data_IF_666447290436
#
_entry.id   IF_666447290436
#
_cell.length_a   1.000
_cell.length_b   1.000
_cell.length_c   1.000
_cell.angle_alpha   90.00
_cell.angle_beta   90.00
_cell.angle_gamma   90.00
#
_symmetry.space_group_name_H-M   'P 1'
#
loop_
_entity.id
_entity.type
_entity.pdbx_description
1 polymer ?
#
# COMPACT_ATOMS: atom_id res chain seq x y z
N UNK A 1 20.54 20.43 -5.06
CA UNK A 1 20.36 19.79 -4.18
C UNK A 1 18.73 19.24 -3.45
N UNK A 2 18.75 17.99 -3.89
CA UNK A 2 17.20 17.62 -4.08
C UNK A 2 16.14 17.92 -3.14
N UNK A 3 14.93 18.18 -3.57
CA UNK A 3 13.77 17.71 -2.60
C UNK A 3 12.23 17.67 -3.19
N UNK A 4 12.16 16.79 -3.83
CA UNK A 4 10.90 15.89 -4.56
C UNK A 4 10.27 15.92 -3.33
N UNK A 5 9.66 17.02 -2.82
CA UNK A 5 8.20 16.47 -1.54
C UNK A 5 7.15 16.73 -2.56
N UNK A 6 6.65 15.52 -3.13
CA UNK A 6 5.37 15.48 -3.54
C UNK A 6 4.43 14.90 -3.02
N UNK A 7 4.44 14.82 -1.34
CA UNK A 7 3.65 14.20 -0.19
C UNK A 7 3.07 14.99 0.48
N UNK A 8 4.20 16.33 1.00
CA UNK A 8 3.21 17.59 2.23
C UNK A 8 2.08 18.59 1.66
N UNK A 9 1.56 18.10 0.40
CA UNK A 9 0.59 18.71 -0.49
C UNK A 9 -0.39 18.56 0.06
N UNK A 10 -0.82 18.88 2.00
CA UNK A 10 -2.34 18.80 2.60
C UNK A 10 -2.88 19.34 1.43
N UNK A 11 -2.98 20.79 1.28
CA UNK A 11 -3.79 21.42 0.34
C UNK A 11 -2.95 22.51 -0.57
N UNK A 12 -2.87 22.18 -1.90
CA UNK A 12 -2.49 23.48 -2.99
C UNK A 12 -3.35 24.23 -3.38
N UNK A 13 -2.79 25.49 -3.65
CA UNK A 13 -3.54 26.73 -4.07
C UNK A 13 -4.61 26.70 -5.10
N UNK A 14 -4.26 25.87 -6.13
CA UNK A 14 -4.98 25.02 -7.13
C UNK A 14 -6.32 24.54 -6.73
N UNK A 15 -5.76 23.53 -5.88
CA UNK A 15 -6.72 22.79 -5.24
C UNK A 15 -8.02 23.73 -4.38
N UNK A 16 -7.41 24.55 -3.68
CA UNK A 16 -8.16 24.84 -3.12
C UNK A 16 -8.82 26.18 -3.47
N UNK A 17 -8.67 26.56 -4.54
CA UNK A 17 -9.60 27.40 -5.97
C UNK A 17 -10.75 26.29 -6.08
N UNK A 18 -10.37 24.99 -6.57
CA UNK A 18 -11.18 24.33 -6.90
C UNK A 18 -12.35 23.91 -6.22
N UNK A 19 -12.03 23.39 -4.81
CA UNK A 19 -12.67 22.83 -3.48
C UNK A 19 -13.72 23.77 -2.76
N UNK A 20 -13.26 24.95 -2.73
CA UNK A 20 -13.85 26.39 -2.59
C UNK A 20 -15.16 26.42 -3.58
N UNK A 21 -15.31 26.48 -5.19
CA UNK A 21 -15.80 26.19 -5.58
C UNK A 21 -16.93 25.06 -5.25
N UNK A 22 -16.70 23.87 -5.60
CA UNK A 22 -17.51 22.57 -4.91
C UNK A 22 -18.31 22.79 -3.82
N UNK A 23 -17.62 23.28 -2.48
CA UNK A 23 -18.68 23.58 -1.82
C UNK A 23 -19.03 24.46 -1.44
N UNK A 24 -19.15 25.90 -2.23
CA UNK A 24 -20.22 26.52 -2.54
C UNK A 24 -21.63 25.79 -3.37
N UNK A 25 -21.01 24.66 -4.18
CA UNK A 25 -22.54 24.09 -5.31
C UNK A 25 -22.81 23.50 -3.71
N UNK A 26 -22.32 22.72 -2.94
CA UNK A 26 -22.71 21.74 -2.33
C UNK A 26 -23.73 22.22 -1.15
N UNK A 27 -23.30 23.79 -1.14
CA UNK A 27 -24.26 24.71 -0.41
C UNK A 27 -26.22 24.09 -0.11
N UNK A 28 -26.52 23.58 0.94
CA UNK A 28 -27.73 23.30 0.83
C UNK A 28 -28.36 22.29 0.62
N UNK A 29 -27.29 20.94 0.16
CA UNK A 29 -27.50 20.19 -0.96
C UNK A 29 -27.17 18.97 0.28
N UNK A 30 -28.23 17.66 0.68
CA UNK A 30 -28.06 17.04 1.36
C UNK A 30 -27.13 15.65 0.35
N UNK A 31 -25.61 15.44 0.86
CA UNK A 31 -24.81 14.55 0.23
C UNK A 31 -25.35 13.02 0.51
N UNK A 32 -26.49 12.67 0.30
CA UNK A 32 -27.16 11.57 0.24
C UNK A 32 -26.47 10.17 -0.51
N UNK A 33 -25.37 9.90 -1.43
CA UNK A 33 -25.32 9.43 -2.06
C UNK A 33 -23.92 9.93 -2.87
N UNK A 34 -23.11 8.70 -3.45
CA UNK A 34 -21.76 8.59 -4.21
C UNK A 34 -22.29 9.55 -5.57
N UNK A 35 -23.73 8.84 -6.15
CA UNK A 35 -23.77 9.56 -7.50
C UNK A 35 -24.28 10.92 -7.17
N UNK A 36 -24.86 11.35 -5.92
CA UNK A 36 -24.97 12.82 -5.97
C UNK A 36 -24.19 13.69 -5.63
N UNK A 37 -22.99 13.39 -5.05
CA UNK A 37 -21.67 13.96 -4.86
C UNK A 37 -20.83 13.98 -6.09
N UNK A 38 -20.93 13.07 -6.92
CA UNK A 38 -20.10 13.48 -8.28
C UNK A 38 -20.99 14.55 -9.45
N UNK A 39 -21.93 14.08 -9.54
CA UNK A 39 -22.85 15.12 -10.28
C UNK A 39 -23.00 16.11 -9.72
N UNK A 40 -23.19 16.37 -8.25
CA UNK A 40 -22.88 18.30 -7.81
C UNK A 40 -21.34 18.50 -7.90
N UNK A 41 -20.69 17.92 -7.65
CA UNK A 41 -18.89 17.89 -8.40
C UNK A 41 -18.84 18.96 -9.60
N UNK A 42 -19.17 17.94 -10.58
CA UNK A 42 -19.60 18.08 -11.97
C UNK A 42 -20.06 19.14 -12.69
N UNK A 43 -21.44 19.25 -11.88
CA UNK A 43 -22.05 20.91 -12.35
C UNK A 43 -21.51 21.96 -11.65
N UNK A 44 -20.09 21.54 -11.13
CA UNK A 44 -19.50 23.07 -10.78
C UNK A 44 -19.14 24.29 -11.70
N UNK A 45 -19.35 25.34 -12.14
CA UNK A 45 -18.93 26.23 -13.02
C UNK A 45 -18.90 27.38 -12.51
N UNK A 46 -18.05 27.98 -13.13
CA UNK A 46 -17.44 29.69 -12.76
C UNK A 46 -17.58 30.25 -13.68
N UNK A 47 -18.09 31.69 -13.96
CA UNK A 47 -17.87 32.97 -15.07
C UNK A 47 -17.04 33.13 -15.62
N UNK A 48 -15.71 32.98 -14.33
CA UNK A 48 -14.26 32.97 -15.17
C UNK A 48 -13.61 31.38 -16.15
N UNK A 49 -14.61 30.71 -16.14
CA UNK A 49 -14.14 29.53 -17.58
C UNK A 49 -14.00 28.69 -16.28
N UNK A 50 -13.84 28.35 -14.75
CA UNK A 50 -13.72 26.99 -14.70
C UNK A 50 -14.70 25.78 -15.15
N UNK A 51 -14.21 24.61 -15.31
CA UNK A 51 -14.93 23.49 -15.52
C UNK A 51 -14.73 22.44 -14.68
N UNK A 52 -15.71 21.47 -14.28
CA UNK A 52 -14.91 20.36 -13.39
C UNK A 52 -15.45 18.98 -13.92
N UNK A 53 -14.74 18.15 -13.68
CA UNK A 53 -15.41 16.26 -14.43
C UNK A 53 -14.85 15.78 -13.38
N UNK A 54 -15.79 15.10 -13.22
CA UNK A 54 -15.65 14.34 -11.69
C UNK A 54 -16.67 12.57 -11.87
N UNK A 55 -16.09 11.57 -11.29
CA UNK A 55 -16.28 10.82 -11.91
C UNK A 55 -15.79 9.35 -10.36
N UNK A 56 -16.83 8.76 -10.32
CA UNK A 56 -16.67 8.24 -9.12
C UNK A 56 -15.77 6.82 -9.46
N UNK A 57 -14.45 6.65 -8.57
CA UNK A 57 -13.11 6.02 -8.47
C UNK A 57 -14.04 4.65 -7.69
N UNK A 58 -13.81 3.54 -8.46
CA UNK A 58 -14.15 1.88 -8.05
C UNK A 58 -13.04 1.27 -6.95
N UNK A 59 -11.40 2.00 -7.34
CA UNK A 59 -10.40 1.08 -7.70
C UNK A 59 -9.88 1.31 -6.52
N UNK A 60 -9.76 -0.14 -6.18
CA UNK A 60 -9.09 -0.41 -4.93
C UNK A 60 -7.64 -0.10 -5.01
N UNK A 61 -7.16 0.52 -3.49
CA UNK A 61 -5.62 1.31 -3.57
C UNK A 61 -5.10 1.01 -2.03
N UNK A 62 -4.67 -0.29 -2.10
CA UNK A 62 -3.76 -0.81 -1.25
C UNK A 62 -2.97 0.22 -0.45
N UNK A 63 -2.97 0.40 0.41
CA UNK A 63 -1.70 1.52 1.62
C UNK A 63 -0.50 0.82 1.91
N UNK A 64 0.49 1.13 1.33
CA UNK A 64 2.17 1.01 1.94
C UNK A 64 2.38 0.09 0.47
N UNK A 65 2.03 0.32 -0.52
CA UNK A 65 2.67 0.17 -2.06
C UNK A 65 4.35 1.21 -1.87
N UNK A 66 5.38 0.61 -1.92
CA UNK A 66 6.61 1.16 -2.53
C UNK A 66 6.67 1.89 -3.75
N UNK A 67 6.65 2.88 -4.73
CA UNK A 67 6.83 3.33 -5.55
C UNK A 67 8.33 4.57 -5.50
N UNK A 68 9.18 3.86 -6.40
CA UNK A 68 10.55 3.69 -7.09
C UNK A 68 10.39 5.54 -7.08
N UNK A 69 11.82 5.83 -6.97
CA UNK A 69 11.94 7.37 -7.69
C UNK A 69 12.30 7.62 -9.35
N UNK A 70 12.56 6.43 -9.73
CA UNK A 70 12.52 6.44 -11.18
C UNK A 70 11.82 5.96 -11.94
N UNK A 71 10.64 5.52 -11.39
CA UNK A 71 9.53 4.89 -11.86
C UNK A 71 8.22 6.69 -11.82
N UNK A 72 8.57 7.51 -10.25
CA UNK A 72 7.42 8.62 -10.17
C UNK A 72 7.97 9.67 -11.70
N UNK A 73 9.82 9.13 -11.52
CA UNK A 73 10.16 10.31 -12.73
C UNK A 73 9.55 9.88 -14.03
N UNK A 74 9.92 8.47 -13.96
CA UNK A 74 9.32 8.19 -15.88
C UNK A 74 7.75 8.72 -16.15
N UNK A 75 7.24 8.77 -14.95
CA UNK A 75 5.51 9.58 -15.30
C UNK A 75 5.67 10.88 -16.48
N UNK A 76 4.58 10.84 -17.27
CA UNK A 76 4.91 11.79 -18.29
C UNK A 76 4.14 12.91 -18.14
N UNK A 77 4.43 13.70 -16.76
CA UNK A 77 4.42 15.14 -15.78
C UNK A 77 5.15 16.08 -17.00
N UNK A 78 4.29 17.02 -17.28
CA UNK A 78 4.87 17.91 -18.06
C UNK A 78 4.49 19.58 -17.06
N UNK A 79 5.34 19.88 -16.83
CA UNK A 79 5.11 21.25 -15.62
C UNK A 79 4.86 22.24 -16.48
N UNK A 80 3.53 23.08 -16.45
CA UNK A 80 3.87 24.05 -17.18
C UNK A 80 4.73 25.68 -16.92
N UNK A 81 4.90 26.31 -17.67
CA UNK A 81 6.00 27.81 -17.59
C UNK A 81 5.25 28.20 -16.37
N UNK A 82 4.63 28.67 -15.78
CA UNK A 82 3.79 29.65 -14.88
C UNK A 82 2.91 28.27 -13.71
N UNK A 83 4.24 28.36 -12.61
CA UNK A 83 3.75 27.47 -11.14
C UNK A 83 3.68 25.97 -11.45
N UNK A 84 4.85 25.98 -12.97
CA UNK A 84 5.20 24.42 -13.19
C UNK A 84 5.03 23.01 -12.20
N UNK A 85 5.40 23.43 -10.95
CA UNK A 85 5.61 22.71 -9.45
C UNK A 85 3.81 22.18 -9.24
N UNK A 86 3.27 23.14 -9.60
CA UNK A 86 1.76 23.17 -9.23
C UNK A 86 0.80 22.74 -10.38
N UNK A 87 1.21 23.81 -12.00
CA UNK A 87 0.30 23.37 -12.61
C UNK A 87 1.24 22.92 -13.68
N UNK A 88 0.59 21.14 -13.61
CA UNK A 88 1.06 20.67 -14.60
C UNK A 88 0.23 19.32 -15.27
N UNK A 89 0.58 19.12 -16.77
CA UNK A 89 -0.15 18.08 -17.49
C UNK A 89 0.36 16.50 -17.27
N UNK A 90 -0.35 15.85 -16.69
CA UNK A 90 -0.08 14.65 -17.11
C UNK A 90 -0.63 13.91 -18.05
N UNK A 91 0.18 13.68 -19.14
CA UNK A 91 -0.39 12.73 -20.19
C UNK A 91 -0.85 11.31 -20.31
N UNK A 92 -1.92 10.93 -20.95
CA UNK A 92 -2.11 9.66 -20.97
C UNK A 92 -1.05 8.64 -21.35
N UNK A 93 -0.34 7.81 -20.61
CA UNK A 93 0.64 6.87 -21.14
C UNK A 93 -0.20 5.84 -21.92
N UNK A 94 -0.17 6.40 -23.68
CA UNK A 94 -1.15 5.49 -24.33
C UNK A 94 -0.44 3.85 -24.34
N UNK A 95 -1.47 2.94 -24.82
CA UNK A 95 -2.06 1.60 -24.70
C UNK A 95 -0.75 0.28 -25.20
N UNK A 96 0.20 1.36 -26.18
CA UNK A 96 1.70 0.21 -26.23
C UNK A 96 2.56 0.56 -25.56
N UNK A 97 2.49 1.20 -24.11
CA UNK A 97 3.12 0.76 -23.13
C UNK A 97 2.59 0.14 -22.10
N UNK A 98 2.74 -1.57 -22.25
CA UNK A 98 2.08 -2.22 -21.00
C UNK A 98 1.57 -1.77 -19.83
N UNK A 99 0.48 -1.57 -19.71
CA UNK A 99 0.09 -0.59 -18.36
C UNK A 99 0.65 -1.82 -17.38
N UNK A 100 1.70 -0.66 -16.53
CA UNK A 100 1.94 -2.07 -15.31
C UNK A 100 1.29 -1.66 -14.40
N UNK A 101 0.46 -2.79 -14.53
CA UNK A 101 -1.57 -2.67 -14.39
C UNK A 101 -1.14 -3.06 -12.07
N UNK A 102 -1.79 -2.54 -11.50
CA UNK A 102 -1.49 -2.69 -10.06
C UNK A 102 -2.01 -4.35 -10.05
N UNK A 103 -2.76 -4.82 -11.03
CA UNK A 103 -2.93 -6.65 -11.52
C UNK A 103 -0.84 -7.42 -11.29
N UNK A 104 -0.03 -7.00 -12.21
CA UNK A 104 0.67 -7.57 -12.44
C UNK A 104 1.90 -6.95 -10.73
N UNK A 105 2.19 -5.89 -10.46
CA UNK A 105 2.45 -5.87 -8.98
C UNK A 105 1.94 -6.14 -8.21
N UNK A 106 0.34 -6.92 -7.74
CA UNK A 106 -0.50 -7.60 -7.16
C UNK A 106 0.42 -9.18 -7.24
N UNK A 107 0.34 -9.83 -8.46
CA UNK A 107 1.16 -10.91 -9.11
C UNK A 107 2.55 -11.56 -8.84
N UNK A 108 3.22 -10.63 -9.09
CA UNK A 108 4.49 -10.19 -8.21
C UNK A 108 4.74 -10.34 -6.86
N UNK A 109 4.15 -9.59 -6.46
CA UNK A 109 3.94 -9.80 -4.69
C UNK A 109 3.35 -11.24 -4.22
N UNK A 110 2.32 -11.97 -4.87
CA UNK A 110 2.05 -12.71 -4.31
C UNK A 110 2.70 -14.05 -4.33
N UNK A 111 3.22 -13.67 -6.09
CA UNK A 111 4.77 -14.81 -6.31
C UNK A 111 5.91 -14.41 -5.29
N UNK A 112 6.55 -13.63 -4.94
CA UNK A 112 7.11 -13.49 -3.60
C UNK A 112 7.23 -13.95 -2.63
N UNK A 113 5.92 -13.50 -2.15
CA UNK A 113 5.36 -14.00 -0.73
C UNK A 113 5.36 -15.45 -1.21
N UNK A 114 4.61 -16.30 -1.79
CA UNK A 114 4.77 -17.91 -2.20
C UNK A 114 6.29 -18.55 -2.03
N UNK A 115 7.02 -17.46 -2.87
CA UNK A 115 8.41 -17.79 -2.65
C UNK A 115 9.29 -17.85 -0.97
N UNK A 116 8.62 -17.10 -0.22
CA UNK A 116 9.18 -16.84 0.61
C UNK A 116 8.80 -18.00 1.72
N UNK A 117 7.79 -18.90 1.29
CA UNK A 117 6.88 -20.14 1.97
C UNK A 117 8.27 -21.17 1.81
N UNK A 118 9.06 -21.09 0.73
CA UNK A 118 10.02 -22.25 0.59
C UNK A 118 10.90 -22.85 1.80
N UNK A 119 10.45 -24.44 2.16
CA UNK A 119 11.34 -24.80 3.15
C UNK A 119 12.58 -24.95 3.58
N UNK A 120 13.65 -24.21 2.40
CA UNK A 120 15.21 -23.68 2.12
C UNK A 120 15.33 -22.66 3.55
N UNK A 121 14.08 -21.73 2.93
CA UNK A 121 14.21 -20.58 3.48
C UNK A 121 13.50 -20.34 4.66
N UNK A 122 12.30 -21.01 5.17
CA UNK A 122 11.82 -21.00 6.67
C UNK A 122 12.21 -22.30 7.46
N UNK A 123 12.88 -23.46 6.49
CA UNK A 123 12.97 -24.52 7.24
C UNK A 123 11.61 -25.36 8.28
N UNK A 124 10.31 -24.71 7.89
CA UNK A 124 9.44 -25.51 7.74
C UNK A 124 8.42 -25.88 6.87
N UNK A 125 7.90 -27.25 7.23
CA UNK A 125 6.78 -27.44 6.03
C UNK A 125 5.64 -26.97 6.08
N UNK A 126 4.82 -26.85 4.71
CA UNK A 126 3.76 -26.12 4.29
C UNK A 126 2.70 -26.42 5.39
N UNK A 127 2.91 -27.48 5.89
CA UNK A 127 1.64 -28.32 7.40
C UNK A 127 2.10 -27.44 8.33
N UNK A 128 3.41 -26.88 8.83
CA UNK A 128 3.73 -26.44 10.22
C UNK A 128 3.56 -25.00 9.81
N UNK A 129 3.62 -24.28 8.54
CA UNK A 129 3.88 -22.70 8.30
C UNK A 129 2.10 -22.40 8.29
N UNK A 130 1.32 -23.63 7.97
CA UNK A 130 -0.46 -23.59 7.96
C UNK A 130 -0.67 -23.56 9.40
N UNK A 131 -0.33 -24.33 10.29
CA UNK A 131 -0.62 -24.74 11.52
C UNK A 131 -0.05 -23.60 12.13
N UNK A 132 0.90 -22.74 11.71
CA UNK A 132 1.42 -21.68 13.21
C UNK A 132 0.65 -20.60 12.59
N UNK A 133 -0.14 -20.30 10.84
CA UNK A 133 -0.74 -19.49 10.65
C UNK A 133 -2.10 -19.49 11.57
N UNK A 134 -2.63 -20.85 11.30
CA UNK A 134 -4.31 -20.66 12.22
C UNK A 134 -3.94 -20.58 13.52
N UNK A 135 -3.09 -20.91 14.41
CA UNK A 135 -2.85 -20.42 15.78
C UNK A 135 -2.38 -19.02 15.92
N UNK A 136 -1.79 -18.27 14.98
CA UNK A 136 -1.76 -17.17 15.25
C UNK A 136 -2.82 -16.10 14.47
N UNK A 137 -3.63 -16.35 13.74
CA UNK A 137 -4.89 -15.93 13.17
C UNK A 137 -5.70 -14.96 14.27
N UNK A 138 -6.33 -15.93 15.34
CA UNK A 138 -7.05 -15.42 16.55
C UNK A 138 -6.53 -14.08 17.07
N UNK A 139 -5.31 -13.82 17.67
CA UNK A 139 -4.17 -13.26 17.80
C UNK A 139 -4.01 -11.86 17.08
N UNK A 140 -3.77 -12.19 15.23
CA UNK A 140 -3.71 -11.28 14.43
C UNK A 140 -4.74 -10.25 14.22
N UNK A 141 -5.90 -11.03 14.14
CA UNK A 141 -7.47 -10.54 13.87
C UNK A 141 -7.69 -9.32 15.51
N UNK A 142 -7.30 -9.92 16.30
CA UNK A 142 -7.56 -9.26 17.67
C UNK A 142 -6.83 -8.46 17.53
N UNK A 143 -5.47 -7.71 17.20
CA UNK A 143 -4.86 -6.79 17.09
C UNK A 143 -5.38 -5.38 15.89
N UNK A 144 -5.49 -6.31 15.10
CA UNK A 144 -6.22 -5.90 13.67
C UNK A 144 -7.59 -4.55 14.11
N UNK A 145 -8.40 -5.35 14.75
CA UNK A 145 -10.00 -5.02 15.16
C UNK A 145 -9.27 -4.01 16.27
N UNK A 146 -7.93 -4.02 17.18
CA UNK A 146 -7.96 -2.78 18.62
C UNK A 146 -7.19 -1.63 17.86
N UNK A 147 -6.16 -2.19 16.50
CA UNK A 147 -5.63 -0.76 15.47
C UNK A 147 -7.17 0.24 15.12
N UNK A 148 -7.58 -0.60 14.50
CA UNK A 148 -8.83 0.10 13.87
C UNK A 148 -10.16 1.10 14.79
N UNK A 149 -10.21 0.00 15.99
CA UNK A 149 -10.96 0.59 17.26
C UNK A 149 -10.35 2.05 17.54
N UNK A 150 -8.77 2.35 17.69
CA UNK A 150 -8.37 2.97 18.12
C UNK A 150 -8.31 4.39 17.00
N UNK A 151 -7.75 3.62 15.73
CA UNK A 151 -8.04 4.72 14.34
C UNK A 151 -9.48 5.44 14.73
N UNK A 152 -10.18 4.79 14.51
CA UNK A 152 -11.89 5.34 14.54
C UNK A 152 -12.35 5.82 15.65
N UNK A 153 -11.34 5.90 17.09
CA UNK A 153 -12.25 6.40 17.85
C UNK A 153 -13.02 5.64 18.48
N UNK A 154 -13.82 4.85 18.15
CA UNK A 154 -14.75 3.73 18.81
C UNK A 154 -15.50 3.18 17.74
N UNK A 155 -16.56 2.80 18.53
CA UNK A 155 -17.86 1.36 18.00
C UNK A 155 -17.55 1.34 16.32
N UNK A 156 -17.19 0.14 15.91
CA UNK A 156 -17.48 -0.40 14.16
C UNK A 156 -19.16 0.63 13.68
N UNK A 157 -18.89 0.85 12.80
CA UNK A 157 -20.55 1.58 12.18
C UNK A 157 -20.19 0.81 11.24
N UNK A 158 -19.68 0.29 9.92
CA UNK A 158 -19.81 -0.57 8.97
C UNK A 158 -19.47 -1.79 9.10
N UNK A 159 -20.63 -3.00 8.17
CA UNK A 159 -19.95 -4.85 8.35
C UNK A 159 -18.58 -4.82 7.90
N UNK A 160 -18.28 -6.18 8.64
CA UNK A 160 -16.83 -6.76 8.24
C UNK A 160 -16.72 -6.54 7.20
N UNK A 161 -15.59 -6.56 6.91
CA UNK A 161 -14.65 -6.64 5.59
C UNK A 161 -14.81 -5.27 4.50
N UNK A 162 -16.23 -4.11 4.79
CA UNK A 162 -16.42 -2.96 4.33
C UNK A 162 -15.08 -1.84 4.27
N UNK A 163 -13.86 -2.32 4.71
CA UNK A 163 -12.86 -1.67 4.86
C UNK A 163 -11.48 -1.58 3.29
N UNK A 164 -10.85 -0.75 3.26
CA UNK A 164 -9.50 -1.10 2.25
C UNK A 164 -9.14 -2.35 2.73
N UNK A 165 -8.62 -3.01 1.60
CA UNK A 165 -7.88 -4.03 1.78
C UNK A 165 -6.50 -4.24 2.05
N UNK A 166 -5.85 -5.13 2.96
CA UNK A 166 -4.33 -4.63 3.52
C UNK A 166 -3.36 -5.46 2.23
N UNK A 167 -2.06 -5.03 2.04
CA UNK A 167 -1.75 -5.10 1.21
C UNK A 167 -1.23 -6.12 1.48
N UNK A 168 -0.61 -6.42 2.52
CA UNK A 168 -0.27 -7.89 2.72
C UNK A 168 -1.08 -8.88 3.73
N UNK A 169 -1.58 -9.85 3.48
CA UNK A 169 -1.59 -10.87 4.17
C UNK A 169 -1.56 -11.07 5.94
N UNK A 170 -1.80 -12.04 6.70
CA UNK A 170 -1.44 -11.75 7.47
C UNK A 170 -0.51 -13.11 7.74
N UNK A 171 -0.98 -14.26 6.63
CA UNK A 171 0.35 -15.27 6.14
C UNK A 171 1.57 -14.61 5.86
N UNK A 172 1.34 -13.28 4.94
CA UNK A 172 2.48 -13.17 4.43
C UNK A 172 3.64 -12.35 5.51
N UNK A 173 2.53 -11.47 6.74
CA UNK A 173 3.46 -10.91 7.47
C UNK A 173 4.32 -11.97 8.41
N UNK A 174 3.53 -13.26 8.69
CA UNK A 174 4.54 -14.47 9.36
C UNK A 174 5.43 -15.08 8.69
N UNK A 175 5.86 -15.24 6.87
CA UNK A 175 6.93 -15.62 6.35
C UNK A 175 8.02 -14.31 6.30
N UNK A 176 7.47 -13.14 6.26
CA UNK A 176 8.28 -12.08 6.26
C UNK A 176 9.23 -12.40 7.44
N UNK A 177 8.69 -12.22 8.78
CA UNK A 177 9.23 -12.42 9.81
C UNK A 177 10.09 -13.45 10.15
N UNK A 178 9.34 -14.67 9.78
CA UNK A 178 10.38 -15.41 9.80
C UNK A 178 11.56 -15.67 8.77
N UNK A 179 11.43 -15.22 7.49
CA UNK A 179 12.89 -14.83 7.00
C UNK A 179 13.48 -13.34 7.38
N UNK A 180 12.96 -12.92 8.13
CA UNK A 180 14.03 -11.80 8.54
C UNK A 180 14.31 -12.28 9.96
N UNK A 181 14.03 -12.76 10.56
CA UNK A 181 14.40 -13.62 12.05
C UNK A 181 15.54 -14.17 12.15
N UNK A 182 15.30 -15.19 11.04
CA UNK A 182 16.54 -15.89 10.12
C UNK A 182 17.32 -15.30 10.08
N UNK A 183 17.70 -13.74 9.71
CA UNK A 183 18.92 -13.67 9.30
C UNK A 183 19.14 -13.61 8.03
N UNK A 184 18.55 -14.18 7.03
CA UNK A 184 18.39 -14.30 5.76
C UNK A 184 18.30 -13.02 4.70
N UNK A 185 17.70 -12.02 4.56
CA UNK A 185 17.98 -11.23 4.32
C UNK A 185 18.30 -9.99 4.95
N UNK A 186 17.72 -8.55 4.48
CA UNK A 186 17.52 -7.11 5.85
C UNK A 186 16.28 -7.12 4.75
N UNK A 187 15.98 -5.81 5.90
CA UNK A 187 14.26 -5.35 5.46
C UNK A 187 13.66 -4.25 4.40
N UNK A 188 15.31 -4.19 3.98
CA UNK A 188 15.62 -3.17 2.71
C UNK A 188 15.68 -4.16 1.24
N UNK A 189 15.80 -5.43 1.84
CA UNK A 189 15.80 -6.54 0.30
C UNK A 189 13.72 -6.70 0.76
N UNK A 190 13.67 -7.32 1.71
CA UNK A 190 12.37 -7.93 1.90
C UNK A 190 11.09 -6.67 0.95
N UNK A 191 11.28 -5.21 1.22
CA UNK A 191 10.94 -4.23 0.68
C UNK A 191 10.72 -4.00 -0.63
N UNK A 192 12.05 -4.28 -1.35
CA UNK A 192 12.29 -4.30 -3.03
C UNK A 192 11.83 -5.57 -3.40
N UNK A 193 12.00 -6.68 -2.53
CA UNK A 193 11.29 -8.11 -3.09
C UNK A 193 10.06 -7.85 -3.39
N UNK A 194 8.96 -7.40 -2.44
CA UNK A 194 7.82 -7.32 -2.15
C UNK A 194 6.86 -5.84 -2.86
N UNK A 195 7.67 -5.19 -3.28
CA UNK A 195 6.94 -3.81 -3.57
C UNK A 195 6.30 -2.79 -2.64
N UNK A 196 6.82 -2.92 -1.52
CA UNK A 196 6.10 -3.00 0.07
C UNK A 196 7.08 -1.33 1.00
N UNK A 197 7.00 -0.58 1.70
CA UNK A 197 7.31 0.54 2.17
C UNK A 197 8.35 -0.31 3.22
N UNK A 198 9.43 0.14 3.55
CA UNK A 198 10.12 -0.36 4.24
C UNK A 198 9.67 -0.54 5.68
N UNK A 199 8.78 1.02 5.97
CA UNK A 199 8.15 1.47 7.53
C UNK A 199 7.06 0.23 7.41
N UNK A 200 5.96 -0.06 6.57
CA UNK A 200 5.22 -1.00 6.64
C UNK A 200 5.70 -2.95 7.03
N UNK A 201 6.87 -2.91 6.33
CA UNK A 201 7.73 -4.10 6.90
C UNK A 201 7.93 -4.05 7.80
N UNK A 202 8.77 -2.85 8.93
CA UNK A 202 9.18 -2.75 10.14
C UNK A 202 8.44 -2.89 11.31
N UNK A 203 6.70 -2.44 10.93
CA UNK A 203 5.55 -3.02 11.56
C UNK A 203 5.42 -3.92 11.82
N UNK A 204 5.13 -4.67 10.51
CA UNK A 204 4.73 -6.31 10.44
C UNK A 204 5.68 -6.62 11.15
N UNK A 205 7.25 -6.69 10.92
CA UNK A 205 7.95 -7.46 11.80
C UNK A 205 7.87 -7.52 12.96
N UNK A 206 7.88 -6.41 13.69
CA UNK A 206 7.74 -6.10 15.24
C UNK A 206 6.26 -6.40 15.80
N UNK A 207 4.95 -6.53 15.23
CA UNK A 207 3.85 -6.85 15.27
C UNK A 207 3.87 -8.40 15.37
N UNK A 208 4.29 -9.04 14.57
CA UNK A 208 4.66 -10.50 14.39
C UNK A 208 5.60 -11.37 15.46
N UNK A 209 6.60 -10.69 15.45
CA UNK A 209 7.81 -10.85 16.39
C UNK A 209 6.90 -11.43 17.46
N UNK A 210 6.42 -10.34 18.21
CA UNK A 210 5.75 -10.14 19.80
C UNK A 210 4.94 -11.56 19.79
N UNK A 211 3.91 -11.34 18.82
CA UNK A 211 3.49 -12.80 18.10
C UNK A 211 3.60 -14.18 19.00
N UNK A 212 4.51 -14.28 17.89
CA UNK A 212 6.12 -15.31 17.78
C UNK A 212 6.00 -15.87 19.52
N UNK A 213 6.71 -14.67 19.95
CA UNK A 213 7.29 -15.04 21.83
C UNK A 213 6.04 -15.30 22.10
N UNK A 214 4.83 -14.28 22.46
CA UNK A 214 3.53 -15.11 23.47
C UNK A 214 3.60 -16.03 22.99
N UNK A 215 3.46 -16.71 21.89
CA UNK A 215 3.32 -18.28 21.71
C UNK A 215 4.44 -19.31 21.79
N UNK A 216 5.65 -18.68 22.23
CA UNK A 216 6.71 -19.43 22.50
C UNK A 216 7.42 -20.10 21.68
N UNK A 217 7.14 -19.72 20.19
CA UNK A 217 7.98 -20.22 18.87
C UNK A 217 9.22 -18.87 18.67
N UNK A 218 10.42 -19.43 19.20
CA UNK A 218 11.32 -19.18 18.80
C UNK A 218 12.20 -19.60 17.56
N UNK A 219 12.58 -18.26 16.82
CA UNK A 219 13.21 -19.10 15.59
C UNK A 219 14.84 -18.74 15.20
N UNK A 220 15.21 -19.56 15.06
CA UNK A 220 16.71 -20.17 15.63
C UNK A 220 17.46 -19.11 14.00
N UNK A 221 18.51 -18.04 14.41
CA UNK A 221 18.86 -17.86 12.56
C UNK A 221 19.68 -18.46 12.05
N UNK A 222 20.10 -18.47 10.52
CA UNK A 222 21.03 -19.41 9.79
C UNK A 222 22.21 -18.96 9.51
N UNK A 223 23.07 -19.89 10.23
CA UNK A 223 24.37 -19.70 9.52
C UNK A 223 24.85 -19.93 7.98
N UNK A 224 25.61 -18.33 7.59
CA UNK A 224 26.27 -18.61 6.36
C UNK A 224 25.03 -18.32 5.43
N UNK A 225 23.87 -18.27 4.79
CA UNK A 225 23.28 -18.08 4.14
C UNK A 225 22.48 -16.97 4.49
N UNK A 226 23.10 -15.53 3.04
CA UNK A 226 22.54 -14.24 3.61
C UNK A 226 22.48 -13.68 1.93
N UNK A 227 21.46 -12.91 2.08
CA UNK A 227 20.61 -12.58 0.42
C UNK A 227 21.41 -10.92 0.52
N UNK A 228 21.68 -10.57 -0.07
CA UNK A 228 21.99 -9.02 -0.16
C UNK A 228 20.94 -8.14 -0.94
N UNK A 229 20.22 -8.96 -2.16
CA UNK A 229 19.80 -8.16 -2.71
C UNK A 229 18.33 -8.99 -3.28
N UNK A 230 17.12 -8.40 -3.67
CA UNK A 230 16.36 -9.24 -4.20
C UNK A 230 16.64 -10.28 -5.25
N UNK A 231 17.09 -9.93 -6.23
CA UNK A 231 17.55 -10.91 -7.26
C UNK A 231 18.31 -12.32 -6.65
N UNK A 232 19.33 -12.02 -6.22
CA UNK A 232 19.81 -13.14 -5.45
C UNK A 232 19.10 -14.29 -4.68
N UNK A 233 17.98 -13.06 -4.14
CA UNK A 233 16.99 -14.44 -3.18
C UNK A 233 16.43 -15.36 -3.90
N UNK A 234 15.85 -14.40 -5.23
CA UNK A 234 14.94 -15.08 -6.47
C UNK A 234 15.96 -16.05 -7.01
N UNK A 235 17.00 -15.44 -7.41
CA UNK A 235 17.54 -16.89 -8.29
C UNK A 235 17.95 -17.91 -7.10
N UNK A 236 17.95 -18.02 -6.34
CA UNK A 236 18.25 -18.99 -5.25
C UNK A 236 17.01 -20.12 -5.03
N UNK A 237 15.66 -20.27 -5.73
CA UNK A 237 14.82 -20.27 -5.51
C UNK A 237 14.40 -21.07 -6.65
N UNK A 238 13.65 -22.74 -7.18
CA UNK A 238 13.78 -22.77 -8.83
C UNK A 238 12.33 -22.13 -9.15
#
# INVERSE_FOLDING_TARGET
MTNLRLLDAQWNKIEHRLFSQITVNWRGRPLTSHEVVVKTIASTRTRTGLRVDAELDTGDYPIGISIGRDELRALPIHPHAQCGTWNYTIEPTHADAAPVPGRDRERERATAVAMLADPRLTRMTSAELNELTARLAPAQAARAEQRRWHQRGGRRRNAPGAGGRRLLSDAAALLITIVYLRQLCSQRVLSELLGVNPNSIGEIIAETRMLLVEHGHHITPTTGLRFTTAASLSDFLP
#
